data_IF_426267524003
#
_entry.id   IF_426267524003
#
_cell.length_a   1.000
_cell.length_b   1.000
_cell.length_c   1.000
_cell.angle_alpha   90.00
_cell.angle_beta   90.00
_cell.angle_gamma   90.00
#
_symmetry.space_group_name_H-M   'P 1'
#
loop_
_entity.id
_entity.type
_entity.pdbx_description
1 polymer ?
#
# COMPACT_ATOMS: atom_id res chain seq x y z
N UNK A 1 13.75 30.26 -6.40
CA UNK A 1 14.21 28.83 -6.70
C UNK A 1 14.46 28.16 -5.25
N UNK A 2 13.51 27.32 -5.02
CA UNK A 2 13.97 26.03 -4.09
C UNK A 2 13.32 24.77 -3.94
N UNK A 3 14.20 24.03 -4.88
CA UNK A 3 13.83 22.20 -5.65
C UNK A 3 12.73 21.57 -5.16
N UNK A 4 11.86 20.99 -5.51
CA UNK A 4 11.77 19.49 -5.40
C UNK A 4 10.97 18.98 -4.28
N UNK A 5 9.45 19.43 -4.37
CA UNK A 5 8.70 18.67 -3.32
C UNK A 5 8.30 18.31 -4.39
N UNK A 6 8.23 16.76 -4.80
CA UNK A 6 7.81 15.68 -5.52
C UNK A 6 6.26 15.69 -5.23
N UNK A 7 5.23 15.60 -6.03
CA UNK A 7 4.10 15.27 -6.10
C UNK A 7 4.06 14.46 -5.50
N UNK A 8 3.41 14.15 -4.05
CA UNK A 8 3.06 12.78 -3.14
C UNK A 8 1.47 12.05 -3.62
N UNK A 9 1.43 12.05 -5.08
CA UNK A 9 0.38 10.65 -4.53
C UNK A 9 0.67 9.89 -4.44
N UNK A 10 1.12 9.27 -3.29
CA UNK A 10 1.54 8.25 -2.77
C UNK A 10 0.77 7.95 -1.72
N UNK A 11 -0.31 7.07 -1.44
CA UNK A 11 -1.30 6.54 -0.72
C UNK A 11 -0.62 5.18 0.46
N UNK A 12 -0.45 5.03 1.45
CA UNK A 12 -0.18 4.22 2.27
C UNK A 12 -1.17 4.35 3.78
N UNK A 13 -1.19 3.26 4.23
CA UNK A 13 -2.28 3.11 5.31
C UNK A 13 -1.24 3.40 6.98
N UNK A 14 -0.06 3.80 6.95
CA UNK A 14 0.91 4.63 7.93
C UNK A 14 0.36 6.42 7.43
N UNK A 15 -0.14 6.60 6.61
CA UNK A 15 -0.60 8.06 6.14
C UNK A 15 -1.47 8.12 7.24
N UNK A 16 -2.71 7.36 7.75
CA UNK A 16 -3.50 7.55 8.25
C UNK A 16 -3.37 7.17 9.64
N UNK A 17 -1.93 6.60 9.87
CA UNK A 17 -1.76 6.25 11.40
C UNK A 17 -1.10 7.67 11.97
N UNK A 18 -0.29 8.55 11.10
CA UNK A 18 -0.10 9.61 11.25
C UNK A 18 -1.00 10.68 10.99
N UNK A 19 -1.78 10.76 10.03
CA UNK A 19 -3.20 11.84 10.58
C UNK A 19 -3.84 11.72 11.42
N UNK A 20 -4.25 10.83 12.03
CA UNK A 20 -5.30 10.44 13.75
C UNK A 20 -4.32 11.09 14.41
N UNK A 21 -3.06 10.54 14.78
CA UNK A 21 -1.89 11.40 15.20
C UNK A 21 -1.87 12.72 15.56
N UNK A 22 -2.00 13.39 14.55
CA UNK A 22 -1.69 14.81 14.42
C UNK A 22 -0.30 14.79 14.06
N UNK A 23 0.24 14.32 13.01
CA UNK A 23 1.17 14.27 12.81
C UNK A 23 2.55 13.58 13.53
N UNK A 24 1.90 12.54 14.63
CA UNK A 24 2.32 11.66 14.88
C UNK A 24 2.20 10.08 14.84
N UNK A 25 2.79 9.22 14.58
CA UNK A 25 2.48 8.09 14.07
C UNK A 25 1.61 7.11 15.46
N UNK A 26 -0.16 6.89 15.26
CA UNK A 26 -0.71 6.37 16.21
C UNK A 26 -1.69 4.91 15.46
N UNK A 27 -0.51 3.96 15.60
CA UNK A 27 -1.16 2.60 15.14
C UNK A 27 -2.24 2.41 16.00
N UNK A 28 -3.34 2.05 15.37
CA UNK A 28 -4.38 1.45 16.07
C UNK A 28 -5.48 0.35 15.17
N UNK A 29 -5.07 -1.08 15.58
CA UNK A 29 -5.29 -2.43 14.94
C UNK A 29 -6.73 -2.33 15.05
N UNK A 30 -7.96 -1.58 15.99
CA UNK A 30 -9.15 -1.41 15.64
C UNK A 30 -9.64 -0.47 15.07
N UNK A 31 -9.12 0.29 13.95
CA UNK A 31 -9.29 0.96 13.01
C UNK A 31 -8.43 0.63 11.49
N UNK A 32 -8.31 -0.14 11.04
CA UNK A 32 -7.25 -0.55 10.12
C UNK A 32 -8.53 -0.72 8.81
N UNK A 33 -9.85 -1.32 8.71
CA UNK A 33 -10.92 -1.10 7.79
C UNK A 33 -10.96 0.35 7.76
N UNK A 34 -11.18 1.58 8.71
CA UNK A 34 -11.08 2.84 8.62
C UNK A 34 -9.56 3.52 7.36
N UNK A 35 -8.70 2.80 7.98
CA UNK A 35 -7.29 3.79 7.07
C UNK A 35 -7.55 2.95 5.83
N UNK A 36 -7.97 1.54 5.76
CA UNK A 36 -7.50 1.04 4.40
C UNK A 36 -9.25 2.03 3.71
N UNK A 37 -10.21 2.26 4.22
CA UNK A 37 -11.30 2.94 3.51
C UNK A 37 -10.61 4.43 3.44
N UNK A 38 -9.74 4.95 4.12
CA UNK A 38 -9.36 6.57 3.94
C UNK A 38 -7.82 6.40 3.07
N UNK A 39 -6.79 5.50 3.17
CA UNK A 39 -6.27 5.23 1.46
C UNK A 39 -6.86 5.09 0.68
N UNK A 40 -8.13 4.70 0.11
CA UNK A 40 -9.11 4.51 -0.94
C UNK A 40 -10.04 5.47 -1.17
N UNK A 41 -9.87 6.18 -0.12
CA UNK A 41 -10.99 7.43 -0.94
C UNK A 41 -9.67 8.51 -1.18
N UNK A 42 -8.45 9.00 -0.57
CA UNK A 42 -7.32 9.35 -1.34
C UNK A 42 -6.79 9.07 -2.83
N UNK A 43 -7.21 7.79 -3.20
CA UNK A 43 -6.76 7.32 -4.24
C UNK A 43 -7.62 8.09 -5.52
N UNK A 44 -9.14 7.64 -4.82
CA UNK A 44 -10.03 8.23 -5.83
C UNK A 44 -9.71 9.59 -5.72
N UNK A 45 -9.64 10.23 -4.57
CA UNK A 45 -9.42 11.75 -5.37
C UNK A 45 -8.39 12.24 -6.06
N UNK A 46 -7.68 11.53 -5.78
CA UNK A 46 -5.78 11.98 -6.58
C UNK A 46 -6.43 11.23 -8.32
N UNK A 47 -7.14 10.44 -8.51
CA UNK A 47 -7.28 10.24 -10.02
C UNK A 47 -8.79 10.74 -10.36
N UNK A 48 -9.95 11.30 -9.60
CA UNK A 48 -10.66 12.11 -9.94
C UNK A 48 -10.35 13.76 -10.27
N UNK A 49 -8.94 14.30 -9.98
CA UNK A 49 -8.58 14.97 -10.27
C UNK A 49 -7.45 15.23 -11.23
N UNK A 50 -7.55 14.01 -11.92
CA UNK A 50 -6.35 14.45 -13.17
C UNK A 50 -5.16 13.67 -13.25
N UNK A 51 -4.48 13.34 -11.72
CA UNK A 51 -3.44 13.47 -10.99
C UNK A 51 -2.31 12.57 -12.19
N UNK A 52 -1.51 12.79 -12.69
CA UNK A 52 -0.54 12.01 -14.06
C UNK A 52 -0.79 10.31 -13.15
N UNK A 53 0.45 10.68 -11.89
CA UNK A 53 0.55 9.51 -11.25
C UNK A 53 0.29 8.95 -9.89
N UNK A 54 -0.51 8.22 -9.99
CA UNK A 54 -1.27 7.45 -8.33
C UNK A 54 -0.19 6.46 -7.93
N UNK A 55 0.42 6.48 -6.81
CA UNK A 55 0.88 5.45 -6.16
C UNK A 55 0.00 4.73 -5.00
N UNK A 56 -0.21 3.46 -5.06
CA UNK A 56 -0.86 2.67 -3.31
C UNK A 56 0.31 1.98 -3.08
N UNK A 57 0.86 1.72 -2.13
CA UNK A 57 1.77 1.68 -1.52
C UNK A 57 0.54 0.36 -0.21
N UNK A 58 0.52 -0.99 -0.23
CA UNK A 58 0.05 -1.81 0.59
C UNK A 58 0.71 -3.21 1.10
N UNK A 59 0.64 -3.61 2.33
CA UNK A 59 0.82 -4.98 2.58
C UNK A 59 0.20 -6.04 2.78
N UNK A 60 -0.90 -5.57 2.24
CA UNK A 60 -1.82 -6.58 1.99
C UNK A 60 -2.39 -6.94 0.42
N UNK A 61 -1.35 -7.94 0.00
CA UNK A 61 -1.55 -8.93 -1.42
C UNK A 61 -2.47 -9.58 -1.79
N UNK A 62 -3.66 -9.41 -1.00
CA UNK A 62 -4.80 -10.27 -1.60
C UNK A 62 -5.04 -9.99 -3.06
N UNK A 63 -5.87 -10.48 -3.60
CA UNK A 63 -6.11 -10.60 -4.54
C UNK A 63 -7.91 -9.83 -4.48
N UNK A 64 -8.31 -9.79 -3.68
CA UNK A 64 -9.32 -9.15 -3.54
C UNK A 64 -8.93 -7.17 -3.23
N UNK A 65 -7.81 -7.24 -2.85
CA UNK A 65 -7.40 -5.73 -2.29
C UNK A 65 -6.48 -5.40 -4.04
N UNK A 66 -5.73 -6.00 -4.81
CA UNK A 66 -4.97 -6.06 -5.44
C UNK A 66 -6.37 -5.43 -7.06
N UNK A 67 -7.60 -5.95 -7.12
CA UNK A 67 -8.26 -6.08 -7.97
C UNK A 67 -9.30 -4.92 -7.44
N UNK A 68 -9.51 -4.19 -6.64
CA UNK A 68 -9.85 -3.51 -6.21
C UNK A 68 -9.63 -1.93 -6.55
N UNK A 69 -8.24 -1.72 -6.32
CA UNK A 69 -7.45 -0.80 -7.11
C UNK A 69 -7.44 -0.60 -8.62
N UNK A 70 -7.38 -1.81 -9.42
CA UNK A 70 -7.57 -2.24 -10.77
C UNK A 70 -8.33 -1.81 -11.17
N UNK A 71 -9.74 -2.17 -10.68
CA UNK A 71 -10.81 -1.78 -11.44
C UNK A 71 -10.84 -0.13 -10.54
N UNK A 72 -10.78 0.11 -9.61
CA UNK A 72 -10.94 2.42 -9.63
C UNK A 72 -9.90 2.59 -10.89
N UNK A 73 -8.58 2.30 -10.85
CA UNK A 73 -7.92 2.62 -12.08
C UNK A 73 -8.58 2.59 -13.51
N UNK A 74 -9.25 1.42 -14.07
CA UNK A 74 -9.85 1.13 -14.78
C UNK A 74 -11.08 2.13 -15.20
N UNK A 75 -12.13 2.56 -14.00
CA UNK A 75 -13.22 3.38 -14.09
C UNK A 75 -12.69 4.94 -14.51
N UNK A 76 -11.42 5.15 -13.79
CA UNK A 76 -10.89 6.66 -14.48
C UNK A 76 -9.98 6.90 -15.62
N UNK A 77 -10.02 5.67 -15.70
CA UNK A 77 -8.87 5.87 -17.16
C UNK A 77 -7.28 5.35 -17.12
N UNK A 78 -7.14 5.18 -15.83
CA UNK A 78 -5.63 4.97 -15.99
C UNK A 78 -4.85 3.53 -16.16
N UNK A 79 -4.00 3.46 -16.28
CA UNK A 79 -3.09 2.00 -16.63
C UNK A 79 -2.61 1.55 -15.28
N UNK A 80 -2.55 0.33 -14.81
CA UNK A 80 -2.01 -0.34 -13.87
C UNK A 80 -1.18 -1.53 -13.88
N UNK A 81 0.31 -0.67 -13.11
CA UNK A 81 1.32 -1.06 -12.86
C UNK A 81 1.75 -1.99 -11.19
N UNK A 82 1.97 -3.48 -11.38
CA UNK A 82 1.84 -3.80 -9.74
C UNK A 82 3.58 -3.96 -9.87
N UNK A 83 3.90 -3.33 -8.87
CA UNK A 83 5.74 -3.64 -8.58
C UNK A 83 5.56 -4.26 -7.63
N UNK A 84 6.39 -5.19 -7.06
CA UNK A 84 6.57 -6.23 -5.92
C UNK A 84 8.06 -5.71 -5.39
N UNK A 85 7.82 -6.10 -4.16
CA UNK A 85 9.32 -5.83 -3.53
C UNK A 85 10.27 -7.42 -3.82
N UNK A 86 11.06 -7.05 -4.04
CA UNK A 86 12.46 -8.33 -4.34
C UNK A 86 12.64 -9.01 -2.75
N UNK A 87 13.02 -10.65 -3.17
CA UNK A 87 12.70 -11.42 -1.99
C UNK A 87 14.33 -11.98 -2.03
N UNK A 88 14.47 -13.14 -1.42
CA UNK A 88 14.21 -13.49 0.35
C UNK A 88 14.60 -11.92 1.47
N UNK A 89 13.02 -12.09 2.02
CA UNK A 89 13.22 -10.90 3.53
C UNK A 89 13.80 -11.27 4.24
N UNK A 90 14.70 -10.67 4.92
CA UNK A 90 15.16 -10.61 6.50
C UNK A 90 14.72 -10.50 7.21
N UNK A 91 13.93 -11.11 8.48
CA UNK A 91 13.00 -9.86 8.92
C UNK A 91 14.05 -9.30 10.19
N UNK A 92 15.10 -9.65 10.66
CA UNK A 92 16.38 -9.09 11.22
C UNK A 92 16.67 -7.89 10.06
N UNK A 93 17.09 -7.59 9.50
CA UNK A 93 17.42 -6.29 8.19
C UNK A 93 15.95 -6.01 8.02
N UNK A 94 15.03 -6.23 8.08
CA UNK A 94 13.92 -5.48 7.74
C UNK A 94 13.48 -4.07 9.39
N UNK A 95 13.21 -4.78 10.20
CA UNK A 95 13.69 -4.12 11.47
C UNK A 95 14.49 -3.26 11.54
N UNK A 96 15.85 -3.30 11.11
CA UNK A 96 16.56 -2.44 11.17
C UNK A 96 16.17 -1.10 10.24
N UNK A 97 15.53 -1.49 9.21
CA UNK A 97 15.04 -0.86 8.36
C UNK A 97 14.35 0.06 8.65
N UNK A 98 12.82 -0.27 9.46
CA UNK A 98 11.74 0.50 9.87
C UNK A 98 11.94 1.61 10.34
N UNK A 99 11.16 2.28 10.20
CA UNK A 99 10.90 3.61 10.94
C UNK A 99 9.75 3.65 12.11
N UNK A 100 8.99 2.68 12.14
CA UNK A 100 8.19 2.75 13.73
C UNK A 100 8.38 1.59 14.71
N UNK A 101 9.70 0.94 14.16
CA UNK A 101 10.35 -0.01 15.40
C UNK A 101 9.68 -1.44 15.30
N UNK A 102 8.99 -1.87 14.38
CA UNK A 102 7.89 -3.12 14.09
C UNK A 102 8.87 -4.49 14.97
N UNK A 103 8.24 -4.90 15.74
CA UNK A 103 8.91 -6.14 15.76
C UNK A 103 8.91 -6.80 14.95
N UNK A 104 9.84 -7.74 15.41
CA UNK A 104 10.63 -8.84 14.17
C UNK A 104 9.35 -10.09 13.88
N UNK A 105 8.64 -10.55 15.51
CA UNK A 105 7.51 -11.12 14.97
C UNK A 105 6.48 -10.98 14.37
N UNK A 106 6.35 -9.71 14.10
CA UNK A 106 4.79 -8.83 13.19
C UNK A 106 5.68 -8.83 11.64
N UNK A 107 6.77 -8.79 11.49
CA UNK A 107 7.57 -8.68 10.43
C UNK A 107 7.29 -10.43 9.63
N UNK A 108 8.04 -10.96 10.46
CA UNK A 108 7.52 -12.56 10.60
C UNK A 108 6.21 -13.27 9.95
N UNK A 109 5.57 -12.22 10.56
CA UNK A 109 3.78 -13.03 10.47
C UNK A 109 3.59 -12.27 9.17
N UNK A 110 3.88 -10.85 8.45
CA UNK A 110 3.39 -10.61 7.50
C UNK A 110 4.13 -10.94 6.27
N UNK A 111 5.65 -11.35 6.30
CA UNK A 111 6.10 -12.15 5.18
C UNK A 111 5.80 -13.65 5.02
N UNK A 112 4.98 -14.17 5.82
CA UNK A 112 4.05 -15.40 6.29
C UNK A 112 3.02 -15.25 5.04
N UNK A 113 2.56 -14.10 5.73
CA UNK A 113 1.16 -14.29 4.93
C UNK A 113 1.37 -13.83 3.58
N UNK A 114 2.25 -13.12 3.06
CA UNK A 114 2.62 -12.57 1.74
C UNK A 114 2.86 -14.14 1.03
N UNK A 115 3.93 -14.85 1.64
CA UNK A 115 4.01 -16.06 1.10
C UNK A 115 2.74 -17.11 1.31
N UNK A 116 1.88 -17.21 1.70
CA UNK A 116 0.57 -17.78 1.68
C UNK A 116 -0.40 -17.47 0.39
N UNK A 117 -0.22 -15.97 0.11
CA UNK A 117 -0.96 -15.42 -1.05
C UNK A 117 -0.46 -15.71 -2.33
N UNK A 118 0.33 -16.56 -2.60
CA UNK A 118 1.82 -16.61 -3.87
C UNK A 118 0.83 -17.06 -4.69
N UNK A 119 -0.07 -17.66 -4.74
CA UNK A 119 -1.07 -18.65 -5.95
C UNK A 119 -1.66 -17.96 -6.37
N UNK A 120 -2.94 -17.28 -5.37
CA UNK A 120 -4.06 -16.45 -6.15
C UNK A 120 -3.25 -15.15 -6.82
N UNK A 121 -2.05 -14.69 -6.76
CA UNK A 121 -1.50 -13.28 -7.50
C UNK A 121 -0.96 -14.05 -8.90
N UNK A 122 -0.35 -15.02 -9.07
CA UNK A 122 0.24 -15.65 -10.15
C UNK A 122 -1.12 -15.82 -11.12
N UNK A 123 -2.46 -16.50 -10.85
CA UNK A 123 -3.58 -16.30 -11.07
C UNK A 123 -4.02 -14.68 -11.46
N UNK A 124 -4.11 -13.77 -10.67
CA UNK A 124 -4.66 -12.41 -11.46
C UNK A 124 -3.57 -11.74 -12.26
N UNK A 125 -2.63 -12.10 -12.08
CA UNK A 125 -1.45 -11.59 -13.50
C UNK A 125 -1.68 -11.60 -15.09
N UNK A 126 -2.47 -12.98 -14.93
CA UNK A 126 -3.06 -13.65 -16.05
C UNK A 126 -4.56 -12.74 -16.91
N UNK A 127 -4.88 -11.95 -16.20
CA UNK A 127 -6.14 -11.62 -16.55
C UNK A 127 -6.37 -9.97 -16.45
N UNK A 128 -4.93 -9.56 -16.98
CA UNK A 128 -5.55 -7.68 -17.41
C UNK A 128 -5.39 -7.43 -18.75
N UNK A 129 -5.79 -7.01 -19.27
CA UNK A 129 -5.68 -6.81 -20.71
C UNK A 129 -5.36 -5.12 -20.75
#
# INVERSE_FOLDING_TARGET
QVGGRANRNWFDIDMFWVYLGNGHYQFDATKIAEGEKWCADQCIAAMANDLELVIVSTDDPSADNVSFYAQLADNHGYDVSIVRTPRPWSPHELKERTTYRTPVKVIQKQIKLYEEHQDEREASQTTVF
#
